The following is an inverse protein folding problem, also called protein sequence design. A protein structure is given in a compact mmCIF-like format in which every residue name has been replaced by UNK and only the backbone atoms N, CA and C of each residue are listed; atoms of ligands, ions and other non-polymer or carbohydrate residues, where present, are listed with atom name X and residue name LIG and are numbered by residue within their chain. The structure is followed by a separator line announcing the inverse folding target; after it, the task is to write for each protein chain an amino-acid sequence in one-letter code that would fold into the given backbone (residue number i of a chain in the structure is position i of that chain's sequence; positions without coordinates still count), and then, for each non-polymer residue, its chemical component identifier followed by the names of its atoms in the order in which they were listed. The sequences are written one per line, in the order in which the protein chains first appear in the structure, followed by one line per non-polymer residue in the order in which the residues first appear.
data_IF_464255250296
#
_entry.id   IF_464255250296
#
_cell.length_a   1.000
_cell.length_b   1.000
_cell.length_c   1.000
_cell.angle_alpha   90.00
_cell.angle_beta   90.00
_cell.angle_gamma   90.00
#
_symmetry.space_group_name_H-M   'P 1'
#
loop_
_entity.id
_entity.type
_entity.pdbx_description
1 polymer ?
#
# COMPACT_ATOMS: atom_id res chain seq x y z
N UNK A 1 -21.53 -9.67 13.17
CA UNK A 1 -20.88 -7.85 12.16
C UNK A 1 -19.92 -8.22 11.39
N UNK A 2 -18.93 -7.90 10.92
CA UNK A 2 -17.80 -7.97 10.15
C UNK A 2 -16.88 -7.45 11.21
N UNK A 3 -15.76 -7.36 11.21
CA UNK A 3 -14.91 -7.55 11.57
C UNK A 3 -13.85 -6.52 10.99
N UNK A 4 -12.75 -5.28 10.89
CA UNK A 4 -12.22 -4.81 10.47
C UNK A 4 -10.81 -5.14 11.54
N UNK A 5 -10.04 -5.33 10.77
CA UNK A 5 -8.92 -5.57 11.93
C UNK A 5 -8.15 -4.25 12.00
N UNK A 6 -7.54 -3.54 10.77
CA UNK A 6 -6.70 -2.60 10.97
C UNK A 6 -6.59 -1.80 9.31
N UNK A 7 -5.68 -1.16 9.31
CA UNK A 7 -4.93 -0.13 8.04
C UNK A 7 -3.66 -0.33 8.33
N UNK A 8 -3.25 -0.89 7.47
CA UNK A 8 -1.23 -0.92 7.44
C UNK A 8 -0.93 -0.53 5.69
N UNK A 9 0.58 -0.03 6.17
CA UNK A 9 1.32 -0.18 5.12
C UNK A 9 1.68 -1.54 4.74
N UNK A 10 1.60 -2.28 3.09
CA UNK A 10 1.86 -3.07 2.65
C UNK A 10 3.20 -3.02 2.11
N UNK A 11 3.93 -2.01 1.46
CA UNK A 11 4.48 -1.92 0.42
C UNK A 11 4.61 -0.14 0.84
N UNK A 12 6.29 0.27 0.79
CA UNK A 12 6.59 1.57 1.13
C UNK A 12 8.23 1.45 0.06
N UNK A 13 8.33 2.35 -0.60
CA UNK A 13 9.41 2.66 -1.09
C UNK A 13 9.71 4.42 -1.45
N UNK A 14 10.93 4.85 -0.67
CA UNK A 14 10.94 6.25 0.09
C UNK A 14 12.13 6.68 -1.52
N UNK A 15 11.78 7.68 -1.61
CA UNK A 15 12.95 8.39 -2.56
C UNK A 15 13.39 9.95 -1.55
N UNK A 16 14.39 9.76 -1.86
CA UNK A 16 15.26 10.95 -1.04
C UNK A 16 16.69 12.01 -1.62
N UNK A 17 16.91 13.31 -0.74
CA UNK A 17 18.01 14.00 -1.89
C UNK A 17 18.98 13.53 -0.91
N UNK A 18 20.46 12.99 -1.23
CA UNK A 18 21.10 12.90 -0.59
C UNK A 18 21.59 14.26 -0.39
N UNK A 19 21.84 14.65 1.06
CA UNK A 19 22.27 16.25 1.46
C UNK A 19 23.50 16.10 2.10
N UNK A 20 23.95 15.19 2.38
CA UNK A 20 25.63 14.61 3.18
C UNK A 20 25.86 13.54 2.15
N UNK A 21 26.68 13.96 1.76
CA UNK A 21 27.50 12.77 0.74
C UNK A 21 28.15 12.02 1.39
N UNK A 22 29.06 12.04 2.87
CA UNK A 22 30.37 11.12 2.99
C UNK A 22 30.12 9.71 3.16
N UNK A 23 29.36 9.14 3.82
CA UNK A 23 28.27 7.85 3.89
C UNK A 23 28.49 7.82 3.07
N UNK A 24 27.39 7.84 1.95
CA UNK A 24 26.82 7.40 0.85
C UNK A 24 28.50 7.31 -0.26
N UNK A 25 29.53 8.37 0.37
CA UNK A 25 30.56 8.29 -1.24
C UNK A 25 31.71 6.73 -0.40
N UNK A 26 31.38 6.50 0.83
CA UNK A 26 32.16 5.13 1.60
C UNK A 26 31.11 4.16 0.96
N UNK A 27 30.42 4.02 0.87
CA UNK A 27 29.83 2.29 0.87
C UNK A 27 29.68 2.56 -0.86
N UNK A 28 29.60 3.62 -1.78
CA UNK A 28 29.74 3.17 -3.05
C UNK A 28 31.07 2.61 -3.55
N UNK A 29 32.11 2.40 -2.70
CA UNK A 29 33.50 1.96 -3.16
C UNK A 29 33.71 0.41 -2.74
N UNK A 30 31.73 -0.35 -1.81
CA UNK A 30 32.23 -1.58 -0.96
C UNK A 30 31.84 -2.89 -2.48
N UNK A 31 32.54 -3.69 -2.63
CA UNK A 31 32.66 -4.84 -3.61
C UNK A 31 31.33 -5.87 -3.56
N UNK A 32 30.78 -6.54 -3.88
CA UNK A 32 29.25 -7.35 -4.12
C UNK A 32 30.18 -8.21 -2.43
N UNK A 33 28.96 -8.66 -2.05
CA UNK A 33 29.26 -8.95 -0.53
C UNK A 33 29.94 -8.47 0.98
N UNK A 34 30.16 -7.09 0.46
CA UNK A 34 31.14 -6.62 1.65
C UNK A 34 29.88 -5.58 2.14
N UNK A 35 30.67 -6.04 3.80
CA UNK A 35 29.91 -5.22 4.64
C UNK A 35 30.02 -3.83 5.24
N UNK A 36 29.79 -2.46 5.56
CA UNK A 36 29.62 -0.98 5.87
C UNK A 36 28.87 -0.95 6.86
N UNK A 37 29.71 -0.97 8.32
CA UNK A 37 29.05 -0.89 9.61
C UNK A 37 28.82 0.48 9.98
N UNK A 38 27.83 0.80 10.58
CA UNK A 38 27.28 2.14 11.49
C UNK A 38 26.69 1.81 12.50
N UNK A 39 27.65 1.39 13.04
CA UNK A 39 27.12 1.02 14.58
C UNK A 39 26.17 0.23 15.06
N UNK A 40 24.68 0.88 14.33
CA UNK A 40 23.71 0.11 14.61
C UNK A 40 22.92 -0.51 13.81
N UNK A 41 23.26 -0.55 12.52
CA UNK A 41 22.91 -1.24 11.39
C UNK A 41 24.09 -1.07 10.59
N UNK A 42 24.33 -1.86 9.44
CA UNK A 42 25.19 -2.30 8.33
C UNK A 42 24.71 -2.34 7.37
N UNK A 43 25.16 -2.45 6.13
CA UNK A 43 24.99 -2.19 4.76
C UNK A 43 25.50 -3.49 3.85
N UNK A 44 25.08 -4.52 3.42
CA UNK A 44 25.50 -5.60 2.79
C UNK A 44 25.37 -5.35 1.63
N UNK A 45 26.52 -4.96 0.72
CA UNK A 45 26.64 -4.62 -0.60
C UNK A 45 25.99 -6.42 -1.82
N UNK A 46 25.01 -5.88 -2.27
CA UNK A 46 24.34 -7.18 -3.19
C UNK A 46 24.06 -6.98 -4.48
N UNK A 47 24.17 -7.98 -5.45
CA UNK A 47 23.28 -7.48 -6.64
C UNK A 47 22.01 -6.72 -6.85
N UNK A 48 22.55 -5.90 -7.38
CA UNK A 48 20.95 -4.81 -7.85
C UNK A 48 20.50 -5.10 -9.35
N UNK A 49 18.78 -5.15 -9.69
CA UNK A 49 18.46 -4.79 -10.65
C UNK A 49 18.17 -3.47 -10.95
N UNK A 50 18.57 -2.87 -12.19
CA UNK A 50 18.28 -1.32 -12.62
C UNK A 50 19.02 -0.42 -11.84
N UNK A 51 19.41 -1.01 -11.03
CA UNK A 51 20.33 -0.10 -10.03
C UNK A 51 21.67 -0.58 -10.05
N UNK A 52 22.79 0.43 -9.69
CA UNK A 52 23.92 0.32 -10.53
C UNK A 52 24.88 0.00 -8.75
N UNK A 53 23.82 0.19 -7.39
CA UNK A 53 24.22 0.31 -6.41
C UNK A 53 23.00 -0.15 -5.47
N UNK A 54 22.98 -1.63 -5.37
CA UNK A 54 22.21 -2.29 -3.94
C UNK A 54 22.69 -2.65 -2.53
N UNK A 55 22.04 -2.36 -1.13
CA UNK A 55 22.55 -3.12 -0.19
C UNK A 55 21.42 -3.13 0.28
N UNK A 56 21.26 -4.45 1.03
CA UNK A 56 20.91 -4.51 2.38
C UNK A 56 21.17 -3.72 3.48
N UNK A 57 20.48 -3.10 4.31
CA UNK A 57 20.13 -2.57 5.62
C UNK A 57 20.25 -3.63 6.06
N UNK A 58 20.61 -3.68 7.02
CA UNK A 58 20.53 -4.66 8.13
C UNK A 58 20.89 -4.35 9.51
N UNK A 59 20.48 -5.07 10.42
CA UNK A 59 20.52 -4.37 12.00
C UNK A 59 20.19 -5.97 12.70
N UNK A 60 21.24 -6.08 14.19
CA UNK A 60 20.99 -6.81 14.71
C UNK A 60 20.25 -6.64 15.99
N UNK A 61 19.38 -7.12 16.34
CA UNK A 61 18.22 -7.43 17.43
C UNK A 61 18.77 -8.49 18.72
N UNK A 62 19.18 -8.33 19.88
CA UNK A 62 19.32 -9.71 20.61
C UNK A 62 20.47 -10.44 19.96
N UNK A 63 21.08 -10.16 19.09
CA UNK A 63 22.05 -10.99 18.49
C UNK A 63 20.87 -11.82 17.42
N UNK A 64 19.65 -11.11 16.63
CA UNK A 64 19.46 -12.05 15.43
C UNK A 64 19.47 -10.56 14.58
N UNK A 65 20.18 -11.16 13.48
CA UNK A 65 20.41 -10.57 12.44
C UNK A 65 19.17 -10.26 11.52
N UNK A 66 18.57 -9.41 11.19
CA UNK A 66 17.16 -8.68 10.78
C UNK A 66 17.53 -7.91 9.76
N UNK A 67 16.83 -7.96 8.58
CA UNK A 67 16.44 -7.61 7.26
C UNK A 67 15.65 -5.63 7.36
N UNK A 68 16.51 -4.51 7.86
CA UNK A 68 15.37 -3.27 7.45
C UNK A 68 14.59 -3.35 6.15
N UNK A 69 15.44 -3.57 5.15
CA UNK A 69 15.18 -2.89 3.87
C UNK A 69 16.32 -2.59 2.60
N UNK A 70 16.37 -1.81 1.82
CA UNK A 70 16.84 -1.96 1.03
C UNK A 70 17.46 -0.16 0.73
N UNK A 71 19.01 -0.02 0.51
CA UNK A 71 19.38 1.24 0.12
C UNK A 71 19.56 0.78 -1.57
N UNK A 72 19.17 1.64 -2.54
CA UNK A 72 19.32 2.09 -3.78
C UNK A 72 19.72 3.22 -4.26
N UNK A 73 20.80 2.89 -5.42
CA UNK A 73 21.56 3.90 -5.46
C UNK A 73 21.73 3.93 -7.22
N UNK A 74 22.08 5.01 -7.73
CA UNK A 74 22.22 4.46 -9.47
C UNK A 74 21.58 4.43 -10.81
N UNK A 75 20.23 4.64 -10.69
CA UNK A 75 19.92 3.99 -11.16
C UNK A 75 20.11 4.07 -12.80
N UNK A 76 19.72 3.01 -13.18
CA UNK A 76 19.68 2.60 -15.24
C UNK A 76 21.65 3.39 -15.17
N UNK A 77 22.61 2.77 -14.46
CA UNK A 77 23.72 2.41 -14.75
C UNK A 77 24.58 3.97 -14.24
N UNK A 78 23.86 4.46 -13.03
CA UNK A 78 24.33 5.63 -12.80
C UNK A 78 24.66 6.93 -13.36
N UNK A 79 23.88 6.91 -14.39
CA UNK A 79 23.90 7.85 -16.04
C UNK A 79 23.05 9.39 -15.25
N UNK A 80 23.93 10.33 -15.02
CA UNK A 80 23.73 11.48 -13.95
C UNK A 80 22.13 12.05 -13.90
N UNK A 81 21.56 12.05 -15.51
CA UNK A 81 20.11 12.59 -15.78
C UNK A 81 19.31 11.75 -14.79
N UNK A 82 19.07 10.74 -14.31
CA UNK A 82 18.08 9.75 -14.19
C UNK A 82 18.20 9.98 -12.42
N UNK A 83 20.07 10.36 -11.83
CA UNK A 83 19.77 10.24 -10.72
C UNK A 83 20.14 11.55 -9.99
N UNK A 84 19.49 12.57 -10.59
CA UNK A 84 19.85 14.10 -9.86
C UNK A 84 18.09 14.73 -9.70
N UNK A 85 18.28 15.36 -8.88
CA UNK A 85 16.87 16.12 -8.39
C UNK A 85 16.91 17.03 -9.08
N UNK A 86 15.97 18.05 -9.60
CA UNK A 86 15.96 19.48 -9.95
C UNK A 86 16.31 20.58 -9.18
N UNK A 87 17.18 20.30 -8.14
CA UNK A 87 18.19 20.90 -7.50
C UNK A 87 18.97 20.79 -7.45
N UNK A 88 19.86 19.62 -8.23
CA UNK A 88 21.19 19.32 -8.67
C UNK A 88 21.77 18.22 -7.48
N UNK A 89 20.64 17.81 -6.39
CA UNK A 89 21.33 16.83 -5.34
C UNK A 89 21.15 15.52 -5.60
N UNK A 90 21.69 14.28 -5.74
CA UNK A 90 21.75 13.22 -6.14
C UNK A 90 20.37 12.30 -5.46
N UNK A 91 19.70 11.15 -6.26
CA UNK A 91 19.08 10.42 -5.26
C UNK A 91 19.05 8.74 -4.19
N UNK A 92 18.32 8.98 -4.29
CA UNK A 92 18.73 7.35 -3.19
C UNK A 92 17.18 7.10 -3.08
N UNK A 93 16.79 5.78 -3.00
CA UNK A 93 15.93 5.00 -2.32
C UNK A 93 15.66 3.88 -1.12
N UNK A 94 15.32 3.72 -0.90
CA UNK A 94 14.93 3.05 0.23
C UNK A 94 13.73 2.22 0.14
N UNK A 95 13.79 0.68 0.46
CA UNK A 95 12.78 0.23 -0.10
C UNK A 95 12.54 -0.52 1.45
N UNK A 96 11.89 -0.52 2.24
CA UNK A 96 10.87 -1.29 3.11
C UNK A 96 10.57 -2.74 3.68
N UNK A 97 11.46 -3.51 3.99
CA UNK A 97 10.63 -4.75 3.97
C UNK A 97 9.39 -4.88 4.42
N UNK A 98 8.46 -5.64 4.00
CA UNK A 98 7.52 -5.89 4.34
C UNK A 98 7.08 -6.05 5.99
N UNK A 99 7.71 -7.12 6.58
CA UNK A 99 7.51 -7.42 8.21
C UNK A 99 7.71 -6.16 8.93
N UNK A 100 8.86 -5.32 8.90
CA UNK A 100 9.01 -3.67 9.22
C UNK A 100 7.91 -3.16 9.50
N UNK A 101 7.13 -3.38 8.63
CA UNK A 101 5.89 -2.23 8.43
C UNK A 101 4.73 -2.93 9.56
N UNK A 102 4.95 -4.16 10.00
CA UNK A 102 4.21 -5.06 11.09
C UNK A 102 4.99 -4.65 12.31
N UNK A 103 5.65 -4.02 12.48
CA UNK A 103 7.05 -3.73 13.62
C UNK A 103 6.36 -2.22 14.47
N UNK A 104 7.22 -2.08 15.35
CA UNK A 104 8.02 -0.80 15.60
C UNK A 104 9.29 -0.27 15.08
N UNK A 105 9.76 -1.65 14.58
CA UNK A 105 11.14 -1.26 13.91
C UNK A 105 11.55 -0.26 12.60
N UNK A 106 9.95 -0.09 12.35
CA UNK A 106 9.93 1.18 11.18
C UNK A 106 10.32 2.91 11.91
N UNK A 107 10.37 2.97 13.04
CA UNK A 107 10.87 4.01 13.75
C UNK A 107 12.69 4.21 13.81
N UNK A 108 13.33 3.08 13.63
CA UNK A 108 14.73 2.91 12.91
C UNK A 108 14.79 3.94 11.52
N UNK A 109 13.81 4.05 10.77
CA UNK A 109 14.08 4.85 9.56
C UNK A 109 14.98 6.21 9.19
N UNK A 110 14.06 6.69 10.89
CA UNK A 110 14.91 8.21 11.03
C UNK A 110 16.37 8.39 11.27
N UNK A 111 16.59 7.76 12.15
CA UNK A 111 18.10 7.29 12.26
C UNK A 111 19.06 6.65 11.28
N UNK A 112 18.71 5.73 10.83
CA UNK A 112 18.83 5.40 9.17
C UNK A 112 19.41 6.91 8.19
N UNK A 113 18.48 7.38 8.18
CA UNK A 113 18.86 8.48 7.18
C UNK A 113 19.38 9.44 7.28
N UNK A 114 19.27 9.86 8.59
CA UNK A 114 19.77 11.01 9.55
C UNK A 114 21.76 10.46 9.62
N UNK A 115 21.73 9.01 9.51
CA UNK A 115 23.29 8.67 9.21
C UNK A 115 23.48 8.98 7.66
N UNK A 116 22.54 8.27 7.30
CA UNK A 116 23.19 8.23 5.92
C UNK A 116 23.07 9.71 4.53
N UNK A 117 22.85 10.44 5.63
CA UNK A 117 22.64 12.18 5.11
C UNK A 117 21.41 12.10 3.66
N UNK A 118 20.15 11.69 4.39
CA UNK A 118 19.22 11.90 3.57
C UNK A 118 17.97 12.39 3.84
N UNK A 119 17.75 13.29 2.74
CA UNK A 119 16.48 13.56 3.33
C UNK A 119 15.65 13.06 2.17
N UNK A 120 14.12 13.50 2.89
CA UNK A 120 12.88 12.53 2.54
C UNK A 120 11.79 13.72 1.76
N UNK A 121 12.35 13.30 0.31
CA UNK A 121 11.43 13.81 -0.72
C UNK A 121 10.71 13.47 -1.50
N UNK A 122 9.79 12.25 -1.96
CA UNK A 122 8.79 11.76 -1.62
C UNK A 122 8.86 9.98 -1.61
N UNK A 123 7.13 9.75 -2.04
CA UNK A 123 6.86 8.27 -2.08
C UNK A 123 6.43 7.79 -3.37
N UNK A 124 7.49 7.08 -3.79
CA UNK A 124 7.77 6.57 -4.76
C UNK A 124 6.24 4.80 -5.15
N UNK A 125 6.83 4.31 -4.06
CA UNK A 125 5.35 3.21 -3.77
C UNK A 125 5.07 3.50 -3.06
N UNK A 126 3.78 3.84 -2.71
CA UNK A 126 2.69 3.04 -1.32
C UNK A 126 1.89 2.04 -1.70
N UNK A 127 1.47 0.88 -1.02
CA UNK A 127 0.16 0.16 -0.99
C UNK A 127 -0.11 0.36 0.34
N UNK A 128 -1.27 0.57 0.62
CA UNK A 128 -2.25 0.65 1.85
C UNK A 128 -3.16 -0.28 1.97
N UNK A 129 -3.59 -0.82 2.85
CA UNK A 129 -4.43 -2.34 3.03
C UNK A 129 -4.97 -2.13 4.19
N UNK A 130 -6.22 -2.18 4.09
CA UNK A 130 -7.31 -2.85 5.52
C UNK A 130 -7.84 -4.33 5.54
N UNK A 131 -7.45 -4.77 6.49
CA UNK A 131 -7.58 -5.80 6.63
C UNK A 131 -9.29 -6.34 7.92
N UNK A 132 -9.61 -7.19 7.20
CA UNK A 132 -11.13 -7.32 7.79
C UNK A 132 -11.63 -9.05 7.46
N UNK A 133 -12.08 -9.27 8.08
CA UNK A 133 -13.39 -10.72 8.28
C UNK A 133 -13.88 -10.63 7.46
N UNK A 134 -14.79 -10.65 6.50
CA UNK A 134 -15.60 -10.12 5.04
C UNK A 134 -14.80 -10.57 4.00
N UNK A 135 -15.84 -11.51 3.20
CA UNK A 135 -15.30 -11.50 1.92
C UNK A 135 -15.41 -10.71 0.76
N UNK A 136 -13.97 -9.35 1.37
CA UNK A 136 -14.46 -8.11 0.50
C UNK A 136 -14.48 -7.96 -1.52
N UNK A 137 -13.53 -9.22 -1.75
CA UNK A 137 -13.59 -9.01 -3.28
C UNK A 137 -15.03 -9.92 -3.66
N UNK A 138 -15.70 -10.87 -3.01
CA UNK A 138 -17.14 -11.47 -3.20
C UNK A 138 -18.47 -9.71 -3.49
N UNK A 139 -18.14 -9.12 -2.06
CA UNK A 139 -18.79 -7.89 -2.06
C UNK A 139 -18.72 -7.27 -3.26
N UNK A 140 -17.87 -6.52 -2.98
CA UNK A 140 -17.50 -5.69 -4.56
C UNK A 140 -17.60 -6.52 -5.66
N UNK A 141 -17.95 -7.68 -6.22
CA UNK A 141 -18.37 -8.65 -7.67
C UNK A 141 -19.80 -8.06 -7.16
N UNK A 142 -20.76 -8.56 -6.05
CA UNK A 142 -21.96 -8.62 -5.79
C UNK A 142 -22.64 -6.87 -6.44
N UNK A 143 -22.10 -6.18 -5.87
CA UNK A 143 -22.27 -4.81 -6.10
C UNK A 143 -22.26 -3.99 -7.75
N UNK A 144 -20.83 -4.35 -7.88
CA UNK A 144 -21.13 -4.32 -9.47
C UNK A 144 -22.30 -5.00 -10.48
N UNK A 145 -22.43 -6.46 -9.99
CA UNK A 145 -23.33 -7.41 -10.95
C UNK A 145 -24.65 -6.98 -10.33
N UNK A 146 -24.95 -5.64 -9.91
CA UNK A 146 -26.21 -5.53 -9.20
C UNK A 146 -27.09 -4.36 -10.04
N UNK A 147 -28.04 -4.66 -10.55
CA UNK A 147 -28.68 -3.80 -11.79
C UNK A 147 -28.95 -2.40 -10.54
N UNK A 148 -29.57 -2.46 -9.36
CA UNK A 148 -30.09 -1.53 -8.69
C UNK A 148 -29.10 -0.61 -8.21
N UNK A 149 -28.16 -1.19 -8.44
CA UNK A 149 -26.82 -0.13 -7.90
C UNK A 149 -25.98 0.78 -9.16
N UNK A 150 -25.86 1.62 -8.79
CA UNK A 150 -25.16 2.33 -9.89
C UNK A 150 -23.73 2.34 -9.78
N UNK A 151 -22.91 1.84 -10.72
CA UNK A 151 -21.34 1.58 -10.54
C UNK A 151 -20.69 3.10 -11.05
N UNK A 152 -19.93 4.02 -10.11
CA UNK A 152 -19.63 4.92 -10.80
C UNK A 152 -17.86 4.03 -10.29
N UNK A 153 -16.88 4.58 -11.81
CA UNK A 153 -15.82 3.91 -12.08
C UNK A 153 -14.94 4.88 -12.45
N UNK A 154 -13.60 4.92 -11.89
CA UNK A 154 -12.44 6.11 -12.19
C UNK A 154 -13.76 7.14 -12.59
N UNK A 155 -13.94 7.82 -11.50
CA UNK A 155 -14.79 8.96 -11.96
C UNK A 155 -15.89 8.95 -12.35
N UNK A 156 -16.64 7.93 -13.52
CA UNK A 156 -17.42 7.95 -14.17
C UNK A 156 -18.40 6.99 -13.89
N UNK A 157 -19.70 7.39 -13.85
CA UNK A 157 -20.93 6.59 -14.02
C UNK A 157 -20.88 5.39 -15.11
N UNK A 158 -21.48 4.32 -14.71
CA UNK A 158 -20.92 3.16 -15.62
C UNK A 158 -22.80 2.97 -16.30
N UNK A 159 -23.32 3.11 -17.23
CA UNK A 159 -24.62 3.14 -18.09
C UNK A 159 -25.16 2.23 -19.09
N UNK A 160 -23.96 1.77 -19.67
CA UNK A 160 -23.91 0.40 -20.09
C UNK A 160 -23.24 -0.57 -19.66
N UNK A 161 -23.85 -1.35 -18.79
CA UNK A 161 -23.33 -2.63 -18.20
C UNK A 161 -23.17 -3.36 -19.31
N UNK A 162 -22.99 -4.01 -20.67
CA UNK A 162 -23.08 -4.44 -21.37
C UNK A 162 -21.13 -4.65 -21.75
N UNK A 163 -21.04 -3.44 -22.34
CA UNK A 163 -19.69 -3.02 -22.80
C UNK A 163 -18.70 -3.71 -21.47
N UNK A 164 -17.60 -3.73 -22.28
CA UNK A 164 -16.36 -4.35 -22.13
C UNK A 164 -15.61 -3.32 -21.02
N UNK A 165 -15.28 -3.75 -19.85
CA UNK A 165 -14.47 -3.07 -18.49
C UNK A 165 -13.06 -3.61 -18.48
N UNK A 166 -12.24 -3.39 -19.53
CA UNK A 166 -10.46 -3.81 -18.88
C UNK A 166 -10.73 -2.91 -17.48
N UNK A 167 -10.95 -2.14 -16.79
CA UNK A 167 -10.23 -1.76 -15.83
C UNK A 167 -11.16 -2.57 -14.93
N UNK A 168 -11.58 -3.66 -14.82
CA UNK A 168 -11.99 -4.25 -13.73
C UNK A 168 -11.46 -5.85 -13.65
N UNK A 169 -10.74 -6.48 -13.63
CA UNK A 169 -10.45 -7.90 -13.45
C UNK A 169 -10.93 -8.88 -12.48
N UNK A 170 -11.64 -9.67 -12.70
CA UNK A 170 -12.10 -10.99 -11.72
C UNK A 170 -11.05 -12.16 -12.14
N UNK A 171 -10.14 -12.49 -10.60
CA UNK A 171 -9.21 -13.61 -11.02
C UNK A 171 -9.40 -14.86 -10.08
N UNK A 172 -10.07 -15.83 -10.65
CA UNK A 172 -10.42 -17.25 -9.79
C UNK A 172 -9.23 -17.76 -9.79
N UNK A 173 -8.72 -18.86 -8.30
CA UNK A 173 -8.22 -19.64 -8.27
C UNK A 173 -8.31 -20.64 -7.33
N UNK A 174 -7.96 -22.00 -7.37
CA UNK A 174 -8.70 -22.92 -6.68
C UNK A 174 -7.76 -24.02 -6.92
N UNK A 175 -8.02 -25.15 -6.34
CA UNK A 175 -7.60 -26.62 -7.12
C UNK A 175 -8.45 -26.94 -8.39
N UNK A 176 -7.99 -28.03 -9.13
CA UNK A 176 -7.99 -29.00 -10.28
C UNK A 176 -10.11 -29.13 -9.89
N UNK A 177 -10.69 -29.30 -8.94
CA UNK A 177 -11.96 -29.76 -8.79
C UNK A 177 -12.88 -28.00 -8.77
N UNK A 178 -12.37 -27.20 -8.07
CA UNK A 178 -13.50 -26.07 -8.09
C UNK A 178 -12.39 -24.63 -7.86
N UNK A 179 -13.07 -23.80 -8.52
CA UNK A 179 -12.44 -22.19 -7.76
C UNK A 179 -12.61 -22.43 -6.68
N UNK A 180 -11.85 -21.23 -5.67
CA UNK A 180 -12.01 -21.18 -3.70
C UNK A 180 -11.95 -20.18 -3.98
N UNK A 181 -10.40 -19.15 -4.56
CA UNK A 181 -10.53 -17.73 -4.09
C UNK A 181 -11.37 -16.97 -5.38
N UNK A 182 -11.24 -15.74 -5.00
CA UNK A 182 -11.63 -14.99 -6.12
C UNK A 182 -10.64 -13.20 -5.24
N UNK A 183 -10.34 -12.99 -6.00
CA UNK A 183 -9.63 -11.51 -6.51
C UNK A 183 -10.62 -11.27 -7.64
N UNK A 184 -10.35 -9.46 -6.93
CA UNK A 184 -11.31 -8.58 -7.51
C UNK A 184 -10.37 -7.19 -7.47
N UNK A 185 -9.71 -6.69 -9.06
CA UNK A 185 -9.14 -5.55 -8.85
C UNK A 185 -9.46 -4.70 -9.91
N UNK A 186 -9.69 -3.97 -9.79
CA UNK A 186 -10.11 -2.51 -10.42
C UNK A 186 -8.47 -1.35 -10.44
N UNK A 187 -8.61 -1.09 -12.29
CA UNK A 187 -7.38 0.16 -12.02
C UNK A 187 -8.32 1.24 -12.59
N UNK A 188 -6.55 2.49 -12.32
CA UNK A 188 -7.19 3.63 -13.18
C UNK A 188 -6.35 3.46 -14.62
N UNK A 189 -7.10 3.82 -15.75
CA UNK A 189 -6.45 3.58 -16.78
C UNK A 189 -5.35 3.73 -17.25
N UNK A 190 -4.63 4.38 -16.42
CA UNK A 190 -3.04 4.53 -16.57
C UNK A 190 -1.86 3.60 -16.31
N UNK A 191 -3.04 3.10 -15.10
CA UNK A 191 -2.58 1.59 -14.21
C UNK A 191 -2.43 0.63 -15.48
N UNK A 192 -3.02 0.39 -16.52
CA UNK A 192 -3.68 -0.96 -17.28
C UNK A 192 -2.28 -0.98 -17.94
N UNK A 193 -1.40 0.03 -18.35
CA UNK A 193 -0.48 -0.11 -19.12
C UNK A 193 0.79 -0.39 -18.36
N UNK A 194 1.01 0.39 -17.10
CA UNK A 194 2.12 0.76 -16.63
C UNK A 194 1.54 0.59 -14.82
N UNK A 195 1.40 -0.03 -13.96
CA UNK A 195 0.93 -0.04 -12.48
C UNK A 195 1.80 1.18 -12.12
N UNK A 196 2.92 1.77 -12.42
CA UNK A 196 3.58 3.05 -11.88
C UNK A 196 2.98 4.12 -11.99
N UNK A 197 2.22 4.26 -13.24
CA UNK A 197 0.93 5.74 -13.50
C UNK A 197 0.01 5.89 -13.26
N UNK A 198 -0.79 5.02 -12.38
CA UNK A 198 -1.44 4.96 -11.94
C UNK A 198 -2.17 4.24 -10.37
N UNK A 199 -3.09 4.44 -9.97
CA UNK A 199 -4.13 3.86 -8.68
C UNK A 199 -4.40 2.63 -9.13
N UNK A 200 -4.80 1.15 -8.34
CA UNK A 200 -4.88 -0.05 -8.21
C UNK A 200 -5.59 -0.09 -7.10
N UNK A 201 -6.88 -0.86 -6.91
CA UNK A 201 -7.59 -1.27 -5.83
C UNK A 201 -7.30 -2.82 -6.10
N UNK A 202 -6.96 -3.62 -4.71
CA UNK A 202 -7.26 -5.28 -5.42
C UNK A 202 -7.90 -5.53 -4.16
N UNK A 203 -8.99 -6.40 -4.18
CA UNK A 203 -9.50 -7.18 -3.10
C UNK A 203 -9.39 -9.01 -2.94
N UNK A 204 -8.88 -9.49 -1.63
CA UNK A 204 -8.83 -10.96 -2.19
C UNK A 204 -8.26 -11.58 -0.93
N UNK A 205 -8.38 -12.99 -0.17
CA UNK A 205 -8.15 -14.12 0.63
C UNK A 205 -6.72 -13.57 0.70
N UNK A 206 -6.25 -12.85 1.52
CA UNK A 206 -5.16 -13.21 2.63
C UNK A 206 -4.79 -14.10 3.10
N UNK A 207 -5.70 -14.63 4.08
CA UNK A 207 -5.49 -16.04 5.04
C UNK A 207 -5.00 -16.97 3.85
N UNK A 208 -5.67 -16.97 2.60
CA UNK A 208 -5.03 -18.26 1.35
C UNK A 208 -3.91 -17.27 0.51
N UNK A 209 -2.85 -16.36 0.89
CA UNK A 209 -2.05 -16.09 0.12
C UNK A 209 -1.04 -16.39 1.00
N UNK A 210 -1.15 -16.16 2.45
CA UNK A 210 -0.26 -16.33 3.18
C UNK A 210 0.07 -17.54 3.07
N UNK A 211 -0.87 -18.55 3.34
CA UNK A 211 -0.71 -20.18 3.28
C UNK A 211 0.08 -21.11 2.18
N UNK A 212 -0.31 -19.89 1.07
CA UNK A 212 0.69 -20.17 -0.20
C UNK A 212 1.62 -19.18 -0.17
N UNK A 213 2.31 -18.41 0.63
CA UNK A 213 3.33 -17.79 0.65
C UNK A 213 4.61 -18.16 2.23
N UNK A 214 5.11 -18.80 2.48
CA UNK A 214 5.86 -19.44 3.69
C UNK A 214 6.55 -18.40 4.57
N UNK A 215 6.65 -17.05 3.66
CA UNK A 215 7.57 -16.00 4.52
C UNK A 215 6.48 -15.08 5.25
N UNK A 216 5.35 -15.18 4.90
CA UNK A 216 4.06 -13.95 5.37
C UNK A 216 3.11 -14.09 6.78
N UNK A 217 3.88 -15.11 7.66
CA UNK A 217 3.00 -15.48 8.45
C UNK A 217 3.15 -14.68 9.58
N UNK A 218 4.04 -13.42 9.69
CA UNK A 218 3.54 -12.63 10.65
C UNK A 218 2.47 -11.91 10.49
N UNK A 219 2.16 -11.18 9.14
CA UNK A 219 0.75 -10.63 8.77
C UNK A 219 -0.50 -11.61 9.92
N UNK A 220 -0.67 -12.68 9.96
CA UNK A 220 -1.16 -13.39 11.07
C UNK A 220 -1.04 -13.13 12.14
N UNK A 221 0.35 -13.54 12.25
CA UNK A 221 0.48 -13.57 13.76
C UNK A 221 -0.03 -11.94 14.39
N UNK A 222 0.66 -11.01 14.26
CA UNK A 222 0.31 -9.66 14.03
C UNK A 222 -1.46 -9.14 14.47
N UNK A 223 -2.44 -10.01 13.70
CA UNK A 223 -3.30 -9.78 13.97
C UNK A 223 -4.39 -10.78 15.26
N UNK A 224 -3.30 -11.74 15.74
CA UNK A 224 -3.70 -12.66 16.38
C UNK A 224 -4.55 -13.72 16.28
N UNK A 225 -3.53 -14.38 14.64
CA UNK A 225 -4.35 -15.35 13.98
C UNK A 225 -5.34 -15.78 13.83
N UNK A 226 -6.04 -14.76 13.06
CA UNK A 226 -7.97 -14.82 12.62
C UNK A 226 -8.23 -16.21 11.98
N UNK A 227 -9.37 -16.72 12.79
CA UNK A 227 -9.65 -17.67 11.67
C UNK A 227 -9.97 -17.15 10.15
N UNK A 228 -10.28 -15.69 9.90
CA UNK A 228 -10.83 -15.16 8.39
C UNK A 228 -9.96 -13.94 8.28
N UNK A 229 -9.14 -13.99 7.40
CA UNK A 229 -8.21 -12.38 6.89
C UNK A 229 -8.43 -12.51 5.21
N UNK A 230 -9.14 -11.35 5.03
CA UNK A 230 -9.38 -10.62 3.36
C UNK A 230 -8.71 -9.85 3.66
N UNK A 231 -8.08 -8.77 2.61
CA UNK A 231 -7.70 -7.58 2.24
C UNK A 231 -8.52 -6.92 1.61
N UNK A 232 -8.26 -5.86 1.23
CA UNK A 232 -8.77 -4.42 0.82
C UNK A 232 -7.40 -3.45 0.46
N UNK A 233 -7.14 -3.46 -0.51
CA UNK A 233 -5.16 -3.08 -0.98
C UNK A 233 -5.38 -1.82 -2.06
N UNK A 234 -4.96 -0.76 -1.97
CA UNK A 234 -4.85 -0.09 -2.81
C UNK A 234 -3.20 0.36 -2.72
N UNK A 235 -2.85 0.47 -4.16
CA UNK A 235 -2.04 1.22 -4.47
C UNK A 235 -1.53 2.55 -5.42
N UNK A 236 -0.77 3.29 -4.57
CA UNK A 236 -0.62 4.81 -4.85
C UNK A 236 0.70 4.82 -5.78
N UNK A 237 1.05 5.73 -6.67
CA UNK A 237 1.73 6.12 -7.25
C UNK A 237 2.50 7.30 -7.04
N UNK A 238 3.46 7.85 -6.70
CA UNK A 238 4.45 9.53 -6.73
C UNK A 238 3.04 10.36 -6.86
N UNK A 239 2.74 10.38 -8.24
CA UNK A 239 2.09 11.75 -8.72
C UNK A 239 0.13 11.96 -7.90
N UNK A 240 0.47 10.63 -7.80
CA UNK A 240 -1.10 10.18 -6.31
C UNK A 240 -0.86 10.96 -5.15
N UNK A 241 0.07 10.46 -4.22
CA UNK A 241 0.49 11.06 -3.09
C UNK A 241 0.73 11.97 -3.38
N UNK A 242 1.38 13.56 -4.29
CA UNK A 242 2.30 14.40 -4.24
C UNK A 242 0.55 15.26 -4.71
N UNK A 243 0.12 14.66 -5.46
CA UNK A 243 -1.36 15.58 -5.39
C UNK A 243 -2.27 16.08 -4.38
N UNK A 244 -2.45 14.34 -3.53
CA UNK A 244 -2.90 14.47 -2.21
C UNK A 244 -2.60 15.70 -1.24
N UNK A 245 -1.07 15.45 -1.00
CA UNK A 245 -0.01 16.65 -0.36
C UNK A 245 -0.57 17.75 -0.41
N UNK A 246 -0.32 18.02 -1.87
CA UNK A 246 -0.57 19.68 -2.09
C UNK A 246 -2.18 20.16 -2.00
N UNK A 247 -3.31 19.31 -2.29
CA UNK A 247 -4.39 19.55 -1.98
C UNK A 247 -4.38 19.77 -0.54
N UNK A 248 -3.97 18.79 0.35
CA UNK A 248 -4.23 19.34 1.82
C UNK A 248 -3.38 20.00 2.51
N UNK A 249 -2.15 20.85 1.62
CA UNK A 249 -1.18 21.82 1.80
C UNK A 249 -0.91 20.21 3.34
N UNK A 250 -0.34 19.59 3.14
CA UNK A 250 -0.02 18.82 4.07
C UNK A 250 1.96 18.78 3.52
N UNK A 251 2.99 18.81 4.52
CA UNK A 251 4.38 18.08 4.16
C UNK A 251 4.52 17.10 4.09
N UNK A 252 4.85 16.05 3.63
CA UNK A 252 5.56 14.88 3.78
C UNK A 252 6.69 14.84 4.36
N UNK A 253 6.69 13.83 5.80
CA UNK A 253 7.61 13.65 6.90
C UNK A 253 7.41 11.96 7.06
N UNK A 254 8.47 11.84 7.33
CA UNK A 254 8.58 10.51 8.66
C UNK A 254 7.15 10.10 9.27
N UNK A 255 6.69 11.22 10.02
CA UNK A 255 5.22 11.45 11.11
C UNK A 255 4.33 11.30 9.43
N UNK A 256 4.12 11.65 8.60
CA UNK A 256 2.81 10.95 7.49
C UNK A 256 2.92 9.64 7.32
N UNK A 257 3.89 8.94 7.47
CA UNK A 257 3.69 7.25 7.59
C UNK A 257 3.23 6.40 8.45
N UNK A 258 3.24 7.31 9.48
CA UNK A 258 2.66 6.89 10.95
C UNK A 258 1.98 7.08 11.55
N UNK A 259 0.83 8.42 10.85
CA UNK A 259 0.18 8.84 11.25
C UNK A 259 -1.26 8.05 10.49
N UNK A 260 -1.96 7.39 11.75
CA UNK A 260 -3.18 6.13 11.20
C UNK A 260 -3.81 7.26 10.25
N UNK A 261 -4.20 8.22 10.69
CA UNK A 261 -5.45 9.45 10.25
C UNK A 261 -5.18 9.86 8.84
N UNK A 262 -3.99 10.27 8.13
CA UNK A 262 -3.32 10.43 7.58
C UNK A 262 -3.24 9.51 6.22
N UNK A 263 -2.92 8.09 6.80
CA UNK A 263 -3.14 7.04 6.21
C UNK A 263 -4.51 6.69 5.55
N UNK A 264 -5.28 7.00 6.30
CA UNK A 264 -7.24 6.58 6.21
C UNK A 264 -7.74 7.30 5.69
N UNK A 265 -7.54 8.31 5.33
CA UNK A 265 -7.73 9.39 4.69
C UNK A 265 -7.48 9.70 3.40
N UNK A 266 -5.79 9.30 3.06
CA UNK A 266 -5.33 8.58 1.78
C UNK A 266 -6.00 7.47 1.12
N UNK A 267 -6.16 6.67 2.23
CA UNK A 267 -6.72 5.17 1.65
C UNK A 267 -8.02 5.61 1.09
N UNK A 268 -9.32 6.16 1.93
CA UNK A 268 -10.64 6.42 1.04
C UNK A 268 -10.93 7.56 0.08
N UNK A 269 -9.55 8.38 0.16
CA UNK A 269 -9.95 9.24 -1.42
C UNK A 269 -9.50 8.49 -2.73
N UNK A 270 -8.69 7.21 -2.64
CA UNK A 270 -8.11 6.75 -3.51
C UNK A 270 -8.71 5.51 -3.72
N UNK A 271 -9.79 5.07 -2.67
CA UNK A 271 -10.56 3.87 -2.81
C UNK A 271 -12.07 4.37 -3.92
N UNK A 272 -12.36 5.30 -3.19
CA UNK A 272 -13.54 6.73 -3.92
C UNK A 272 -13.44 6.78 -5.37
N UNK A 273 -11.98 7.46 -5.68
CA UNK A 273 -11.40 7.84 -6.91
C UNK A 273 -11.43 5.99 -8.07
N UNK A 274 -10.75 5.00 -7.80
CA UNK A 274 -10.94 4.04 -8.51
C UNK A 274 -12.53 3.40 -8.40
N UNK A 275 -13.38 3.18 -7.57
CA UNK A 275 -14.89 3.03 -7.38
C UNK A 275 -15.66 3.18 -6.21
N UNK A 276 -16.82 3.68 -7.07
CA UNK A 276 -17.92 3.84 -5.54
C UNK A 276 -19.37 3.25 -6.30
N UNK A 277 -19.83 2.94 -5.56
CA UNK A 277 -21.45 2.55 -5.50
C UNK A 277 -22.73 3.74 -4.79
N UNK A 278 -23.68 3.86 -6.15
CA UNK A 278 -24.90 4.60 -5.28
C UNK A 278 -25.90 3.89 -5.41
N UNK A 279 -26.96 3.75 -4.19
CA UNK A 279 -28.40 3.73 -4.72
C UNK A 279 -28.91 4.24 -4.31
N UNK A 280 -30.26 4.55 -5.64
CA UNK A 280 -31.16 5.72 -5.90
C UNK A 280 -30.85 6.74 -5.46
N UNK A 281 -29.40 7.40 -5.87
CA UNK A 281 -28.76 8.49 -5.81
C UNK A 281 -27.74 9.01 -4.76
N UNK A 282 -28.01 7.78 -3.81
CA UNK A 282 -27.50 7.89 -2.41
C UNK A 282 -25.68 6.95 -2.60
N UNK A 283 -24.75 8.22 -2.05
CA UNK A 283 -23.49 7.24 -2.23
C UNK A 283 -23.64 5.89 -1.01
N UNK A 284 -22.78 5.14 -1.41
CA UNK A 284 -22.92 3.93 -0.38
C UNK A 284 -21.32 4.03 0.35
N UNK A 285 -21.37 4.00 1.63
CA UNK A 285 -20.51 4.60 2.34
C UNK A 285 -19.46 2.90 2.72
N UNK A 286 -17.96 3.25 2.41
CA UNK A 286 -16.82 2.35 2.57
C UNK A 286 -17.33 1.14 4.17
N UNK A 287 -17.42 2.23 4.51
CA UNK A 287 -16.87 1.77 6.37
C UNK A 287 -18.60 1.31 6.51
N UNK A 288 -20.20 1.32 6.20
CA UNK A 288 -21.04 0.43 5.88
C UNK A 288 -20.91 -0.84 5.35
N UNK A 289 -20.53 -0.29 3.95
CA UNK A 289 -20.26 -1.41 3.08
C UNK A 289 -19.40 -2.53 3.59
N UNK A 290 -18.64 -2.23 4.68
CA UNK A 290 -17.20 -3.38 5.17
C UNK A 290 -17.70 -3.50 6.50
N UNK A 291 -18.25 -3.03 7.33
CA UNK A 291 -19.21 -3.58 8.61
C UNK A 291 -20.55 -4.62 8.68
N UNK A 292 -20.73 -4.42 6.81
CA UNK A 292 -21.94 -5.30 6.55
C UNK A 292 -23.32 -4.70 7.28
N UNK A 293 -23.45 -2.88 7.42
CA UNK A 293 -24.25 -2.43 8.02
C UNK A 293 -25.56 -2.16 6.77
N UNK A 294 -24.71 -2.38 5.13
CA UNK A 294 -25.87 -2.04 3.95
C UNK A 294 -25.96 -3.78 3.71
N UNK A 295 -26.99 -4.54 3.21
CA UNK A 295 -27.58 -5.65 2.74
C UNK A 295 -28.04 -5.23 1.31
N UNK A 296 -26.81 -5.70 0.69
CA UNK A 296 -27.70 -5.41 -1.07
C UNK A 296 -28.68 -6.69 -1.43
N UNK A 297 -29.27 -7.54 -0.47
CA UNK A 297 -29.92 -8.34 -0.69
C UNK A 297 -31.36 -7.91 -1.18
N UNK A 298 -32.21 -8.28 -2.42
CA UNK A 298 -33.50 -8.10 -2.15
C UNK A 298 -34.44 -8.55 -1.60
N UNK A 299 -34.84 -8.17 -0.50
CA UNK A 299 -35.83 -8.62 0.45
C UNK A 299 -36.41 -7.45 1.59
N UNK A 300 -37.58 -6.70 1.19
CA UNK A 300 -38.50 -6.22 2.08
C UNK A 300 -38.01 -5.01 3.00
N UNK A 301 -37.56 -3.58 2.42
CA UNK A 301 -37.70 -2.67 3.53
C UNK A 301 -36.95 -2.69 4.83
N UNK A 302 -35.93 -2.86 4.64
CA UNK A 302 -35.36 -2.53 6.10
C UNK A 302 -33.70 -1.42 5.86
N UNK A 303 -34.08 -0.08 5.24
CA UNK A 303 -33.24 1.10 6.04
C UNK A 303 -32.92 0.76 7.25
N UNK A 304 -32.29 0.44 7.99
CA UNK A 304 -32.12 0.71 9.66
C UNK A 304 -31.69 2.26 9.66
N UNK A 305 -32.43 2.84 10.11
CA UNK A 305 -32.41 4.89 10.50
C UNK A 305 -31.18 4.69 10.28
N UNK A 306 -30.41 5.62 9.33
CA UNK A 306 -29.66 6.53 10.07
C UNK A 306 -29.68 7.63 11.10
N UNK A 307 -29.06 7.10 12.04
CA UNK A 307 -28.99 7.90 13.31
C UNK A 307 -27.80 8.22 13.00
N UNK A 308 -28.11 9.50 12.95
CA UNK A 308 -26.58 10.64 13.10
C UNK A 308 -25.86 10.14 14.54
N UNK A 309 -25.21 9.74 14.27
CA UNK A 309 -24.38 10.01 15.58
C UNK A 309 -22.83 10.22 15.08
N UNK A 310 -23.02 11.84 15.42
CA UNK A 310 -21.33 12.28 15.44
C UNK A 310 -20.79 11.98 16.49
N UNK A 311 -19.96 10.85 16.75
CA UNK A 311 -19.07 10.35 17.95
C UNK A 311 -17.88 10.72 17.50
N UNK A 312 -17.41 11.69 17.91
CA UNK A 312 -16.13 12.15 17.72
C UNK A 312 -14.99 10.98 18.33
N UNK A 313 -14.50 10.20 17.95
CA UNK A 313 -13.57 9.12 18.64
C UNK A 313 -12.20 10.74 18.92
N UNK A 314 -12.02 10.39 19.82
CA UNK A 314 -11.05 11.24 21.13
C UNK A 314 -10.11 9.64 20.95
N UNK A 315 -9.37 9.69 20.54
CA UNK A 315 -8.32 8.46 21.00
C UNK A 315 -7.40 9.67 22.32
N UNK A 316 -7.43 9.06 23.39
CA UNK A 316 -6.36 9.27 24.29
C UNK A 316 -5.45 8.53 24.14
#
# INVERSE_FOLDING_TARGET
MNKIYGLNIDALRLCYEITDPHNINIVRTSDIGEEVDFMYFYLRRIEGKHFKFVYEIRYSDAGIDKLFGELRLGINDDKEENNRHSNGLSKAWISIDNHVLYSDEIYYLEFIENNLGLELHNITTLDLCLDLSNDIARMIRKLIRNKNITTILNGKEILDRSQDRPEITYISSGSMDKDKYLTVCVKQKKAMKDKSRGSTLTAYNKKAEIANSSSKKYIEEFYGNPDKLYRLEVHLNNDEVKEYLNRTRQELSFYSLVDVKFLLRLFDQTINSLIRFEHEGKKLDWDDLLLGVITTTPGNNFVPKLIHSKRARKVN
#
